data_IF_159573466171
#
_entry.id   IF_159573466171
#
_cell.length_a   1.000
_cell.length_b   1.000
_cell.length_c   1.000
_cell.angle_alpha   90.00
_cell.angle_beta   90.00
_cell.angle_gamma   90.00
#
_symmetry.space_group_name_H-M   'P 1'
#
loop_
_entity.id
_entity.type
_entity.pdbx_description
1 polymer ?
#
# COMPACT_ATOMS: atom_id res chain seq x y z
N UNK A 1 -21.36 -2.90 -9.81
CA UNK A 1 -20.84 -1.91 -8.59
C UNK A 1 -22.27 -1.46 -8.00
N UNK A 2 -23.37 -1.32 -8.78
CA UNK A 2 -24.48 -0.81 -7.97
C UNK A 2 -24.81 -2.13 -7.39
N UNK A 3 -25.14 -3.43 -7.45
CA UNK A 3 -25.21 -5.08 -7.02
C UNK A 3 -24.29 -4.53 -5.24
N UNK A 4 -23.05 -4.31 -5.50
CA UNK A 4 -22.18 -4.11 -4.59
C UNK A 4 -22.15 -3.04 -3.16
N UNK A 5 -22.93 -1.90 -4.02
CA UNK A 5 -23.27 -0.63 -3.34
C UNK A 5 -24.55 -0.62 -2.26
N UNK A 6 -25.11 -1.62 -3.00
CA UNK A 6 -26.84 -1.81 -2.39
C UNK A 6 -26.29 -2.86 -0.80
N UNK A 7 -25.65 -3.85 -1.13
CA UNK A 7 -25.59 -5.07 -0.85
C UNK A 7 -24.75 -4.46 0.71
N UNK A 8 -23.79 -3.83 0.41
CA UNK A 8 -22.51 -3.01 1.14
C UNK A 8 -23.66 -2.29 2.36
N UNK A 9 -24.62 -1.36 1.75
CA UNK A 9 -25.81 -0.29 2.31
C UNK A 9 -26.14 -1.20 2.95
N UNK A 10 -26.67 -2.01 2.81
CA UNK A 10 -27.62 -3.12 3.84
C UNK A 10 -26.80 -4.14 4.56
N UNK A 11 -25.66 -4.00 4.14
CA UNK A 11 -24.63 -5.26 5.08
C UNK A 11 -23.93 -4.35 6.28
N UNK A 12 -23.40 -3.08 6.05
CA UNK A 12 -22.20 -2.72 6.68
C UNK A 12 -23.52 -1.28 7.86
N UNK A 13 -23.21 -1.85 9.07
CA UNK A 13 -24.08 -0.84 10.07
C UNK A 13 -22.98 0.11 9.86
N UNK A 14 -23.25 1.43 9.70
CA UNK A 14 -22.09 2.41 9.84
C UNK A 14 -21.68 2.86 11.29
N UNK A 15 -20.22 2.69 11.03
CA UNK A 15 -19.62 3.42 12.61
C UNK A 15 -20.00 4.26 12.74
N UNK A 16 -20.36 5.44 13.13
CA UNK A 16 -20.97 6.43 14.03
C UNK A 16 -20.29 7.06 15.19
N UNK A 17 -20.02 7.91 15.41
CA UNK A 17 -19.35 8.28 16.48
C UNK A 17 -20.57 9.67 17.31
N UNK A 18 -21.16 9.04 18.17
CA UNK A 18 -22.35 10.14 18.54
C UNK A 18 -21.64 11.34 19.20
N UNK A 19 -20.60 11.16 19.66
CA UNK A 19 -19.86 11.86 20.73
C UNK A 19 -19.30 13.42 20.15
N UNK A 20 -19.72 13.53 18.92
CA UNK A 20 -18.54 14.89 17.51
C UNK A 20 -19.70 15.56 17.03
N UNK A 21 -19.60 16.73 17.27
CA UNK A 21 -20.80 17.90 16.71
C UNK A 21 -20.64 17.74 15.44
N UNK A 22 -21.51 17.60 14.17
CA UNK A 22 -21.63 17.60 12.81
C UNK A 22 -20.85 19.16 11.82
N UNK A 23 -19.47 19.34 12.37
CA UNK A 23 -18.84 20.79 11.97
C UNK A 23 -17.53 19.67 11.23
N UNK A 24 -17.59 19.98 9.90
CA UNK A 24 -16.83 19.25 8.91
C UNK A 24 -15.68 20.22 9.23
N UNK A 25 -14.09 19.96 9.24
CA UNK A 25 -13.11 21.25 9.23
C UNK A 25 -12.90 20.90 7.49
N UNK A 26 -13.72 22.13 7.37
CA UNK A 26 -13.24 22.57 5.93
C UNK A 26 -11.38 22.96 5.46
N UNK A 27 -11.16 23.45 6.61
CA UNK A 27 -9.62 23.98 6.27
C UNK A 27 -9.00 22.75 6.09
N UNK A 28 -8.76 22.55 7.57
CA UNK A 28 -7.95 20.95 7.37
C UNK A 28 -7.87 19.67 6.18
N UNK A 29 -9.74 19.87 5.30
CA UNK A 29 -9.94 19.29 4.07
C UNK A 29 -9.31 20.05 3.29
N UNK A 30 -9.21 21.13 3.01
CA UNK A 30 -8.57 22.01 1.69
C UNK A 30 -7.29 21.56 2.04
N UNK A 31 -6.18 21.75 3.49
CA UNK A 31 -4.86 22.03 3.48
C UNK A 31 -4.24 19.95 3.32
N UNK A 32 -5.15 19.16 3.14
CA UNK A 32 -5.07 17.68 3.01
C UNK A 32 -4.86 17.71 2.04
N UNK A 33 -5.90 18.23 1.37
CA UNK A 33 -6.74 17.68 -0.16
C UNK A 33 -5.13 18.27 -0.72
N UNK A 34 -4.90 20.00 -0.66
CA UNK A 34 -4.09 20.15 -1.73
C UNK A 34 -2.84 19.47 -1.42
N UNK A 35 -2.27 19.07 -0.32
CA UNK A 35 -0.78 18.76 0.39
C UNK A 35 -0.48 17.28 -0.81
N UNK A 36 -2.09 16.47 -0.53
CA UNK A 36 -2.12 15.04 -1.34
C UNK A 36 -2.00 15.26 -2.98
N UNK A 37 -2.56 16.45 -3.28
CA UNK A 37 -2.37 16.63 -4.98
C UNK A 37 -1.40 17.30 -5.12
N UNK A 38 -0.71 18.47 -4.53
CA UNK A 38 0.96 19.02 -4.67
C UNK A 38 1.65 17.85 -4.89
N UNK A 39 1.81 16.55 -3.99
CA UNK A 39 2.81 15.75 -3.52
C UNK A 39 2.80 14.98 -4.36
N UNK A 40 1.34 14.62 -4.94
CA UNK A 40 1.12 13.70 -6.37
C UNK A 40 1.72 14.20 -7.30
N UNK A 41 1.19 15.67 -7.52
CA UNK A 41 1.65 16.11 -9.10
C UNK A 41 3.24 16.07 -9.18
N UNK A 42 3.92 16.31 -8.09
CA UNK A 42 5.41 16.77 -7.90
C UNK A 42 5.82 15.18 -8.61
N UNK A 43 5.45 13.84 -7.74
CA UNK A 43 5.81 12.60 -8.51
C UNK A 43 5.68 12.19 -10.03
N UNK A 44 4.51 12.22 -10.62
CA UNK A 44 4.24 12.70 -11.67
C UNK A 44 4.54 13.41 -12.71
N UNK A 45 5.14 14.38 -12.53
CA UNK A 45 5.43 15.27 -13.09
C UNK A 45 7.21 15.43 -13.07
N UNK A 46 7.49 14.80 -12.54
CA UNK A 46 9.03 14.72 -11.94
C UNK A 46 9.78 14.26 -13.48
N UNK A 47 9.71 12.85 -13.65
CA UNK A 47 10.38 12.22 -14.60
C UNK A 47 10.32 13.26 -16.35
N UNK A 48 8.80 13.86 -16.29
CA UNK A 48 9.30 14.96 -17.63
C UNK A 48 9.92 16.37 -16.98
N UNK A 49 9.49 17.14 -16.29
CA UNK A 49 10.52 18.01 -15.78
C UNK A 49 11.79 18.49 -15.25
N UNK A 50 12.00 16.85 -14.69
CA UNK A 50 13.67 16.69 -14.17
C UNK A 50 13.27 17.13 -12.31
N UNK A 51 13.91 15.99 -11.89
CA UNK A 51 14.10 15.60 -10.42
C UNK A 51 14.05 16.78 -10.04
N UNK A 52 15.37 17.91 -10.13
CA UNK A 52 15.70 18.53 -9.75
C UNK A 52 15.28 20.29 -10.29
N UNK A 53 14.14 20.45 -11.02
CA UNK A 53 13.82 21.25 -11.45
C UNK A 53 13.13 22.22 -10.64
N UNK A 54 13.13 23.40 -10.67
CA UNK A 54 12.83 24.56 -9.68
C UNK A 54 11.29 24.08 -9.55
N UNK A 55 10.39 24.17 -10.59
CA UNK A 55 8.86 23.42 -10.73
C UNK A 55 8.87 22.14 -9.64
N UNK A 56 9.60 21.29 -10.29
CA UNK A 56 9.44 20.04 -9.10
C UNK A 56 9.83 20.53 -7.90
N UNK A 57 10.81 21.34 -7.26
CA UNK A 57 11.05 21.60 -5.89
C UNK A 57 10.29 22.58 -5.50
N UNK A 58 9.30 23.54 -6.13
CA UNK A 58 8.45 24.67 -6.02
C UNK A 58 6.98 23.59 -5.34
N UNK A 59 6.51 22.77 -6.37
CA UNK A 59 5.60 21.89 -5.69
C UNK A 59 6.15 21.17 -4.78
N UNK A 60 6.97 20.86 -4.65
CA UNK A 60 7.09 19.48 -3.35
C UNK A 60 7.28 20.64 -2.05
N UNK A 61 7.79 21.78 -2.36
CA UNK A 61 8.03 22.83 -1.09
C UNK A 61 6.80 23.17 -0.43
N UNK A 62 5.82 23.00 -1.63
CA UNK A 62 4.44 23.46 -1.86
C UNK A 62 3.35 22.63 -0.76
N UNK A 63 3.66 21.07 -1.27
CA UNK A 63 2.95 19.72 -0.76
C UNK A 63 3.57 19.79 1.11
N UNK A 64 4.94 19.90 1.39
CA UNK A 64 5.14 20.07 2.50
C UNK A 64 4.75 21.08 3.58
N UNK A 65 4.87 22.67 2.43
CA UNK A 65 3.85 23.65 3.26
C UNK A 65 2.77 23.43 3.79
N UNK A 66 1.97 22.93 2.62
CA UNK A 66 0.54 22.49 3.32
C UNK A 66 0.53 21.39 4.15
N UNK A 67 0.93 20.24 3.56
CA UNK A 67 0.78 19.33 4.82
C UNK A 67 0.92 19.76 6.56
N UNK A 68 2.18 20.70 6.70
CA UNK A 68 2.93 21.17 7.89
C UNK A 68 1.82 22.29 8.11
N UNK A 69 1.41 22.79 7.14
CA UNK A 69 -0.01 23.57 8.01
C UNK A 69 -1.28 22.86 8.29
N UNK A 70 -1.52 21.57 7.54
CA UNK A 70 -2.45 20.66 8.11
C UNK A 70 -2.05 20.10 9.64
N UNK A 71 -0.86 20.14 9.70
CA UNK A 71 -0.98 19.03 11.49
C UNK A 71 -0.93 19.80 12.14
N UNK A 72 -0.52 21.54 11.81
CA UNK A 72 -0.34 22.76 12.58
C UNK A 72 -1.82 23.47 13.02
N UNK A 73 -3.18 23.09 11.81
CA UNK A 73 -4.47 23.47 12.03
C UNK A 73 -5.06 21.96 13.03
N UNK A 74 -4.85 20.94 12.55
CA UNK A 74 -5.36 20.04 13.11
C UNK A 74 -4.82 19.82 14.57
N UNK A 75 -4.01 20.09 15.11
CA UNK A 75 -3.23 20.17 16.61
C UNK A 75 -3.96 21.10 17.72
N UNK A 76 -4.83 22.67 16.77
CA UNK A 76 -5.45 23.45 17.24
C UNK A 76 -6.63 23.29 17.38
N UNK A 77 -7.35 22.37 16.40
CA UNK A 77 -8.65 21.59 16.43
C UNK A 77 -9.08 21.19 17.40
N UNK A 78 -10.49 21.61 18.29
CA UNK A 78 -11.41 20.41 19.28
C UNK A 78 -11.67 19.47 18.90
N UNK A 79 -12.12 19.36 17.72
CA UNK A 79 -12.64 17.90 16.94
C UNK A 79 -11.50 17.65 15.39
N UNK A 80 -10.59 17.09 15.74
CA UNK A 80 -9.82 17.03 14.87
C UNK A 80 -10.41 15.65 13.63
N UNK A 81 -10.30 16.21 12.55
CA UNK A 81 -10.69 15.00 11.56
C UNK A 81 -9.32 13.98 11.56
N UNK A 82 -8.21 14.05 11.82
CA UNK A 82 -7.47 12.99 12.07
C UNK A 82 -6.69 13.21 13.29
N UNK A 83 -7.33 11.88 14.27
CA UNK A 83 -5.58 11.42 15.93
C UNK A 83 -4.69 11.54 15.36
N UNK A 84 -3.66 12.46 15.23
CA UNK A 84 -2.23 12.88 15.42
C UNK A 84 -1.82 11.80 16.84
N UNK A 85 -2.54 11.11 17.37
CA UNK A 85 -2.26 10.79 18.65
C UNK A 85 -1.92 8.82 18.12
N UNK A 86 -2.52 8.33 16.83
CA UNK A 86 -2.58 7.23 15.93
C UNK A 86 -1.01 6.94 15.72
N UNK A 87 -0.47 8.27 15.13
CA UNK A 87 1.02 8.14 14.69
C UNK A 87 2.07 8.05 15.82
N UNK A 88 1.47 8.22 17.13
CA UNK A 88 2.61 8.26 18.35
C UNK A 88 2.35 6.82 18.56
N UNK A 89 1.50 5.59 18.65
CA UNK A 89 1.25 4.73 18.55
C UNK A 89 2.31 3.35 17.47
N UNK A 90 3.24 3.16 18.16
CA UNK A 90 4.47 2.17 17.57
C UNK A 90 3.73 1.10 16.52
N UNK A 91 2.79 0.48 17.15
CA UNK A 91 1.97 -0.78 16.64
C UNK A 91 1.50 -0.24 15.50
N UNK A 92 0.81 0.97 15.38
CA UNK A 92 -0.28 1.86 14.00
C UNK A 92 0.77 1.96 13.02
N UNK A 93 2.04 2.68 13.12
CA UNK A 93 2.64 3.08 12.32
C UNK A 93 3.60 2.14 11.65
N UNK A 94 3.28 0.50 12.29
CA UNK A 94 4.37 -0.31 11.81
C UNK A 94 3.14 -1.17 10.61
N UNK A 95 2.06 -1.44 10.94
CA UNK A 95 1.20 -2.11 10.11
C UNK A 95 0.65 -0.93 8.77
N UNK A 96 0.89 0.28 9.00
CA UNK A 96 0.92 1.20 8.12
C UNK A 96 2.11 0.93 6.83
N UNK A 97 3.19 1.36 7.84
CA UNK A 97 5.01 0.85 6.96
C UNK A 97 4.80 -0.46 6.62
N UNK A 98 4.59 -1.23 6.56
CA UNK A 98 4.53 -2.64 6.04
C UNK A 98 3.16 -2.93 5.16
N UNK A 99 2.06 -2.64 5.20
CA UNK A 99 1.17 -2.08 4.57
C UNK A 99 1.79 -1.49 3.02
N UNK A 100 2.26 -0.15 3.50
CA UNK A 100 2.56 1.00 2.37
C UNK A 100 3.71 0.22 1.01
N UNK A 101 4.89 -0.57 2.03
CA UNK A 101 5.40 -1.55 1.83
C UNK A 101 5.13 -2.07 0.62
N UNK A 102 4.15 -3.12 1.25
CA UNK A 102 3.36 -3.66 0.42
C UNK A 102 2.83 -3.54 -0.95
N UNK A 103 1.91 -2.33 -0.63
CA UNK A 103 1.10 -1.16 -1.55
C UNK A 103 2.28 -0.89 -3.28
N UNK A 104 3.09 -0.21 -2.19
CA UNK A 104 4.25 0.47 -3.26
C UNK A 104 4.43 -1.27 -4.86
N UNK A 105 4.97 -2.36 -3.63
CA UNK A 105 5.03 -3.62 -4.10
C UNK A 105 3.90 -3.83 -5.23
N UNK A 106 2.72 -4.31 -5.02
CA UNK A 106 1.36 -4.43 -5.62
C UNK A 106 1.80 -3.14 -6.59
N UNK A 107 1.63 -2.03 -6.37
CA UNK A 107 1.46 -0.85 -7.62
C UNK A 107 2.03 -1.10 -8.59
N UNK A 108 3.54 -0.73 -8.34
CA UNK A 108 4.60 -1.55 -9.06
C UNK A 108 4.20 -2.80 -9.77
N UNK A 109 4.31 -3.75 -9.37
CA UNK A 109 4.33 -5.36 -10.02
C UNK A 109 2.97 -4.90 -11.34
N UNK A 110 1.57 -4.47 -11.31
CA UNK A 110 0.64 -4.63 -11.61
C UNK A 110 1.24 -3.33 -12.98
N UNK A 111 1.91 -2.33 -12.91
CA UNK A 111 2.39 -1.22 -13.71
C UNK A 111 3.34 -1.79 -14.66
N UNK A 112 4.91 -2.33 -14.05
CA UNK A 112 5.31 -3.10 -15.13
C UNK A 112 5.18 -4.80 -15.47
N UNK A 113 4.42 -5.26 -14.68
CA UNK A 113 3.34 -6.95 -15.94
C UNK A 113 2.50 -6.53 -16.90
N UNK A 114 2.43 -4.64 -16.82
CA UNK A 114 1.42 -4.18 -18.36
C UNK A 114 2.00 -3.78 -18.97
N UNK A 115 3.28 -2.97 -18.83
CA UNK A 115 4.27 -2.60 -19.59
C UNK A 115 5.35 -3.88 -19.89
N UNK A 116 5.46 -4.69 -19.36
CA UNK A 116 5.71 -6.34 -19.78
C UNK A 116 5.41 -7.16 -20.74
N UNK A 117 3.72 -7.08 -20.60
CA UNK A 117 2.97 -7.96 -21.28
C UNK A 117 2.62 -7.35 -22.57
N UNK A 118 2.39 -5.83 -22.36
CA UNK A 118 2.36 -4.89 -23.99
C UNK A 118 3.41 -4.69 -24.49
N UNK A 119 4.63 -4.05 -24.33
CA UNK A 119 6.04 -3.72 -25.38
C UNK A 119 6.95 -4.85 -24.94
N UNK A 120 6.86 -5.56 -24.08
CA UNK A 120 7.69 -6.93 -24.08
C UNK A 120 7.75 -8.03 -24.78
N UNK A 121 6.06 -8.67 -24.61
CA UNK A 121 5.24 -9.66 -25.15
C UNK A 121 5.17 -9.42 -26.35
N UNK A 122 4.84 -7.82 -26.63
CA UNK A 122 3.89 -7.55 -27.93
C UNK A 122 2.24 -8.04 -27.73
N UNK A 123 1.65 -7.99 -26.87
CA UNK A 123 0.37 -8.71 -26.14
C UNK A 123 -0.62 -6.97 -27.12
N UNK A 124 -1.74 -7.71 -27.25
CA UNK A 124 -2.98 -6.52 -27.45
C UNK A 124 -3.66 -6.06 -25.92
N UNK A 125 -3.67 -4.77 -25.78
CA UNK A 125 -4.39 -4.05 -24.41
C UNK A 125 -5.22 -5.53 -24.07
N UNK A 126 -6.36 -5.92 -24.79
CA UNK A 126 -7.05 -7.00 -24.41
C UNK A 126 -6.33 -7.79 -23.80
N UNK A 127 -6.04 -8.63 -24.68
CA UNK A 127 -5.12 -10.06 -24.17
C UNK A 127 -4.06 -9.86 -22.89
N UNK A 128 -3.42 -8.59 -22.54
CA UNK A 128 -3.26 -8.40 -21.01
C UNK A 128 -3.99 -8.20 -20.08
N UNK A 129 -5.45 -7.68 -20.10
CA UNK A 129 -6.15 -7.52 -19.30
C UNK A 129 -6.55 -8.98 -18.99
N UNK A 130 -7.15 -9.36 -20.05
CA UNK A 130 -7.43 -10.97 -19.26
C UNK A 130 -6.65 -11.47 -18.64
N UNK A 131 -4.60 -11.66 -18.75
CA UNK A 131 -3.88 -12.33 -18.37
C UNK A 131 -4.46 -11.59 -16.62
N UNK A 132 -4.39 -10.26 -16.46
CA UNK A 132 -4.79 -9.85 -15.14
C UNK A 132 -6.10 -10.07 -14.75
N UNK A 133 -6.85 -11.34 -14.79
CA UNK A 133 -7.91 -11.65 -14.34
C UNK A 133 -7.60 -12.59 -13.14
N UNK A 134 -6.40 -13.01 -13.66
CA UNK A 134 -5.63 -14.50 -12.52
C UNK A 134 -5.65 -13.33 -11.36
N UNK A 135 -4.57 -12.41 -11.39
CA UNK A 135 -3.91 -11.48 -10.34
C UNK A 135 -5.46 -11.01 -9.53
N UNK A 136 -5.89 -10.46 -10.23
CA UNK A 136 -7.60 -9.86 -9.80
C UNK A 136 -8.26 -10.70 -8.85
N UNK A 137 -8.42 -12.10 -9.15
CA UNK A 137 -8.78 -13.17 -8.85
C UNK A 137 -8.09 -13.90 -7.77
N UNK A 138 -7.09 -13.46 -7.82
CA UNK A 138 -5.80 -13.63 -6.56
C UNK A 138 -5.97 -12.70 -5.24
N UNK A 139 -5.93 -11.31 -5.81
CA UNK A 139 -5.97 -10.30 -4.97
C UNK A 139 -7.49 -10.33 -4.32
N UNK A 140 -8.78 -10.82 -4.56
CA UNK A 140 -10.37 -10.87 -4.29
C UNK A 140 -9.91 -11.99 -3.44
N UNK A 141 -9.41 -13.37 -3.85
CA UNK A 141 -9.66 -14.20 -2.80
C UNK A 141 -8.65 -14.14 -1.47
N UNK A 142 -7.45 -13.36 -1.54
CA UNK A 142 -6.59 -12.50 -0.79
C UNK A 142 -7.41 -11.74 0.44
N UNK A 143 -8.25 -11.14 -0.54
CA UNK A 143 -9.04 -9.76 0.40
C UNK A 143 -10.39 -10.69 1.70
N UNK A 144 -10.76 -11.85 0.71
CA UNK A 144 -11.66 -12.91 1.51
C UNK A 144 -11.16 -13.34 3.17
N UNK A 145 -9.84 -13.80 2.72
CA UNK A 145 -8.65 -14.66 3.64
C UNK A 145 -8.28 -13.69 4.62
N UNK A 146 -8.05 -12.55 4.23
CA UNK A 146 -7.67 -11.42 5.12
C UNK A 146 -8.61 -11.04 5.86
N UNK A 147 -10.31 -10.88 5.82
CA UNK A 147 -11.12 -10.98 7.14
C UNK A 147 -11.14 -12.26 7.79
N UNK A 148 -11.28 -13.26 7.48
CA UNK A 148 -11.24 -14.90 8.11
C UNK A 148 -10.01 -15.01 8.85
N UNK A 149 -8.92 -14.13 8.34
CA UNK A 149 -7.23 -14.55 9.15
C UNK A 149 -7.49 -13.12 10.04
N UNK A 150 -7.91 -12.32 10.05
CA UNK A 150 -7.89 -11.00 10.92
C UNK A 150 -8.49 -11.75 12.51
N UNK A 151 -9.94 -12.50 12.04
CA UNK A 151 -11.03 -12.78 13.14
C UNK A 151 -10.15 -13.81 13.94
N UNK A 152 -9.31 -14.62 13.84
CA UNK A 152 -9.00 -15.67 14.15
C UNK A 152 -7.00 -15.78 14.47
N UNK A 153 -6.49 -14.39 14.08
CA UNK A 153 -4.95 -14.85 13.98
C UNK A 153 -4.60 -13.29 14.10
N UNK A 154 -3.22 -13.36 15.41
CA UNK A 154 -2.89 -11.80 15.63
C UNK A 154 -2.24 -11.13 14.22
N UNK A 155 -2.37 -9.84 14.14
CA UNK A 155 -1.65 -9.26 12.28
C UNK A 155 -0.56 -9.32 12.28
N UNK A 156 0.28 -8.93 13.01
CA UNK A 156 1.47 -8.40 12.60
C UNK A 156 2.41 -10.05 12.03
N UNK A 157 2.18 -11.23 12.46
CA UNK A 157 2.73 -12.51 11.87
C UNK A 157 2.54 -12.84 10.97
N UNK A 158 0.91 -12.51 10.89
CA UNK A 158 -0.09 -13.05 9.31
C UNK A 158 0.86 -12.22 8.39
N UNK A 159 0.51 -10.40 8.65
CA UNK A 159 1.48 -10.08 7.29
C UNK A 159 2.86 -9.85 7.13
N UNK A 160 3.69 -10.25 8.16
CA UNK A 160 5.45 -10.97 7.84
C UNK A 160 5.33 -12.15 7.12
N UNK A 161 4.26 -13.05 7.53
CA UNK A 161 4.85 -14.29 6.63
C UNK A 161 4.33 -14.25 5.33
N UNK A 162 3.17 -13.38 4.95
CA UNK A 162 2.44 -13.58 3.76
C UNK A 162 3.27 -11.90 2.72
N UNK A 163 3.87 -11.30 3.42
CA UNK A 163 5.14 -10.54 2.89
C UNK A 163 6.14 -11.27 2.53
N UNK A 164 7.23 -12.07 3.05
CA UNK A 164 8.10 -13.04 2.45
C UNK A 164 7.31 -13.62 1.90
N UNK A 165 6.60 -14.29 1.60
CA UNK A 165 5.60 -15.56 0.55
C UNK A 165 5.94 -14.38 -0.88
N UNK A 166 4.94 -13.04 -0.44
CA UNK A 166 5.12 -12.13 -2.03
C UNK A 166 6.10 -11.93 -1.96
N UNK A 167 7.61 -11.61 -1.25
CA UNK A 167 8.34 -11.84 -1.82
C UNK A 167 9.54 -12.65 -2.97
N UNK A 168 9.00 -14.30 -2.35
CA UNK A 168 9.44 -14.95 -3.22
C UNK A 168 8.59 -15.11 -4.42
N UNK A 169 7.15 -15.19 -4.01
CA UNK A 169 6.17 -14.48 -5.84
C UNK A 169 7.12 -13.87 -6.63
N UNK A 170 7.37 -12.48 -6.20
CA UNK A 170 7.67 -11.71 -7.13
C UNK A 170 9.43 -12.23 -7.47
N UNK A 171 10.07 -12.73 -7.00
CA UNK A 171 11.46 -14.04 -7.66
C UNK A 171 11.12 -14.46 -8.54
N UNK A 172 9.79 -15.50 -8.43
CA UNK A 172 9.79 -15.96 -9.07
C UNK A 172 9.01 -15.83 -10.22
N UNK A 173 8.43 -14.21 -10.65
CA UNK A 173 8.14 -13.86 -11.35
C UNK A 173 8.44 -13.30 -12.15
N UNK A 174 10.29 -13.12 -11.76
CA UNK A 174 10.97 -12.67 -12.71
C UNK A 174 11.94 -13.43 -13.02
N UNK A 175 12.29 -14.50 -12.39
CA UNK A 175 12.80 -16.08 -12.83
C UNK A 175 12.08 -16.51 -14.37
N UNK A 176 10.79 -16.22 -14.37
CA UNK A 176 9.52 -17.11 -15.20
C UNK A 176 9.56 -16.73 -16.99
N UNK A 177 10.17 -16.60 -17.73
CA UNK A 177 10.58 -16.55 -19.04
C UNK A 177 9.20 -17.57 -19.86
N UNK A 178 8.74 -18.52 -19.09
CA UNK A 178 7.31 -19.12 -19.62
C UNK A 178 6.11 -18.81 -19.05
N UNK A 179 5.39 -18.78 -20.14
CA UNK A 179 3.49 -18.81 -19.73
C UNK A 179 2.99 -19.69 -18.39
N UNK A 180 3.75 -20.83 -18.63
CA UNK A 180 3.48 -21.59 -17.96
C UNK A 180 3.54 -21.27 -15.92
N UNK A 181 4.76 -20.51 -16.12
CA UNK A 181 4.83 -20.35 -14.75
C UNK A 181 4.65 -18.60 -14.43
N UNK A 182 4.62 -17.82 -15.45
CA UNK A 182 3.83 -16.30 -15.44
C UNK A 182 2.77 -16.34 -14.95
N UNK A 183 1.65 -16.93 -15.53
CA UNK A 183 0.70 -16.59 -14.80
C UNK A 183 -0.03 -16.96 -13.79
N UNK A 184 0.84 -18.13 -12.86
CA UNK A 184 0.82 -18.77 -11.36
C UNK A 184 1.42 -17.62 -10.21
N UNK A 185 2.49 -17.24 -11.25
CA UNK A 185 2.95 -16.28 -10.62
C UNK A 185 2.82 -15.18 -10.52
N UNK A 186 1.91 -14.31 -10.93
CA UNK A 186 1.34 -13.14 -11.20
C UNK A 186 0.22 -13.69 -10.34
N UNK A 187 -0.61 -14.84 -10.36
CA UNK A 187 -1.81 -15.19 -9.57
C UNK A 187 -1.29 -14.71 -8.01
N UNK A 188 -0.13 -15.12 -7.78
CA UNK A 188 0.45 -15.83 -6.79
C UNK A 188 0.72 -14.51 -5.88
N UNK A 189 1.62 -13.58 -6.92
CA UNK A 189 1.69 -11.90 -6.31
C UNK A 189 0.62 -11.05 -5.96
N UNK A 190 -0.68 -11.45 -7.00
CA UNK A 190 -1.63 -10.62 -6.54
C UNK A 190 -2.68 -10.78 -5.94
N UNK A 191 -2.39 -11.91 -5.17
CA UNK A 191 -3.04 -12.98 -3.81
C UNK A 191 -2.00 -12.41 -2.48
N UNK A 192 -0.68 -12.42 -2.74
CA UNK A 192 -0.22 -12.43 -1.55
C UNK A 192 -0.24 -10.88 -0.83
N UNK A 193 0.12 -10.04 -2.29
CA UNK A 193 0.09 -8.47 -2.13
C UNK A 193 -1.38 -7.79 -1.72
N UNK A 194 -2.13 -8.59 -2.30
CA UNK A 194 -3.70 -8.23 -2.00
C UNK A 194 -3.95 -8.42 -0.77
N UNK A 195 -3.47 -9.47 -0.17
CA UNK A 195 -4.02 -9.87 1.21
C UNK A 195 -3.37 -9.04 1.76
N UNK A 196 -2.03 -8.98 2.10
CA UNK A 196 -1.06 -7.88 3.32
C UNK A 196 -2.26 -6.51 2.95
N UNK A 197 -2.16 -5.74 1.62
CA UNK A 197 -2.84 -4.61 1.29
C UNK A 197 -4.58 -4.41 2.15
N UNK A 198 -5.38 -5.37 2.37
CA UNK A 198 -6.59 -6.05 2.80
C UNK A 198 -6.60 -5.87 4.10
N UNK A 199 -6.01 -6.75 4.83
CA UNK A 199 -5.49 -7.16 6.30
C UNK A 199 -4.54 -5.81 6.70
N UNK A 200 -4.08 -4.87 6.74
CA UNK A 200 -3.56 -3.80 6.80
C UNK A 200 -4.52 -3.19 7.13
N UNK A 201 -5.61 -2.98 6.30
CA UNK A 201 -6.49 -1.77 6.82
C UNK A 201 -7.77 -2.74 7.64
N UNK A 202 -7.80 -4.04 8.24
CA UNK A 202 -8.62 -5.03 9.23
C UNK A 202 -7.71 -4.39 10.34
N UNK A 203 -6.72 -4.33 10.32
CA UNK A 203 -5.51 -4.50 11.31
C UNK A 203 -5.30 -3.24 11.97
N UNK A 204 -5.42 -2.03 11.10
CA UNK A 204 -5.34 -0.78 11.28
C UNK A 204 -6.90 -0.26 11.94
N UNK A 205 -8.03 -0.88 11.66
CA UNK A 205 -9.62 -0.29 12.05
C UNK A 205 -9.48 -1.17 13.63
N UNK A 206 -8.83 -2.05 13.93
CA UNK A 206 -8.55 -2.74 15.23
C UNK A 206 -7.74 -2.27 16.08
N UNK A 207 -6.69 -1.48 15.99
CA UNK A 207 -5.99 -1.03 16.47
C UNK A 207 -6.17 0.29 17.41
N UNK A 208 -7.46 0.80 16.87
CA UNK A 208 -8.14 1.88 17.43
C UNK A 208 -9.76 1.50 17.71
N UNK A 209 -10.58 2.81 18.71
CA UNK A 209 -11.68 2.29 18.75
C UNK A 209 -12.58 2.31 18.07
N UNK A 210 -14.24 1.74 17.79
CA UNK A 210 -14.55 1.27 16.78
C UNK A 210 -15.21 2.55 16.31
N UNK A 211 -15.85 3.52 16.88
CA UNK A 211 -16.47 4.84 16.57
C UNK A 211 -15.07 6.22 15.77
N UNK A 212 -13.53 5.15 15.11
CA UNK A 212 -12.88 5.93 14.76
C UNK A 212 -12.44 4.72 13.76
N UNK A 213 -12.88 3.90 14.23
CA UNK A 213 -12.42 2.65 12.46
C UNK A 213 -12.09 3.45 11.53
N UNK A 214 -13.30 4.45 10.86
CA UNK A 214 -13.52 4.57 9.88
C UNK A 214 -12.15 5.97 9.30
N UNK A 215 -11.21 6.18 10.56
CA UNK A 215 -10.35 7.73 9.98
C UNK A 215 -9.06 6.53 10.28
N UNK A 216 -8.98 6.27 10.58
CA UNK A 216 -7.95 5.11 11.09
C UNK A 216 -7.63 4.56 9.69
N UNK A 217 -8.69 3.57 8.98
CA UNK A 217 -8.67 3.36 8.13
C UNK A 217 -8.39 4.16 6.55
N UNK A 218 -9.06 5.54 6.38
CA UNK A 218 -9.02 6.49 5.49
C UNK A 218 -7.16 6.69 5.75
N UNK A 219 -7.17 7.47 6.59
CA UNK A 219 -5.71 8.02 6.80
C UNK A 219 -4.34 6.67 6.06
N UNK A 220 -4.56 5.53 6.66
CA UNK A 220 -3.67 4.99 5.91
C UNK A 220 -3.85 4.16 4.46
N UNK A 221 -5.09 4.22 4.14
CA UNK A 221 -5.77 4.13 2.77
C UNK A 221 -4.83 5.30 1.83
N UNK A 222 -5.73 6.84 2.82
CA UNK A 222 -4.43 8.04 1.72
C UNK A 222 -2.95 7.38 1.92
N UNK A 223 -2.12 6.88 2.83
CA UNK A 223 -1.09 7.32 2.91
C UNK A 223 -0.48 5.97 2.20
N UNK A 224 -1.11 4.90 1.68
CA UNK A 224 -0.92 3.49 0.83
C UNK A 224 -0.75 3.82 -0.37
N UNK A 225 -1.98 4.60 -1.08
CA UNK A 225 -2.01 4.82 -2.05
C UNK A 225 -1.70 5.76 -2.82
N UNK A 226 -1.31 7.19 -1.73
CA UNK A 226 -0.20 8.30 -2.26
C UNK A 226 1.09 8.01 -2.30
N UNK A 227 1.64 7.30 -1.61
CA UNK A 227 3.51 6.44 -1.72
C UNK A 227 3.40 5.26 -2.62
N UNK A 228 2.73 5.13 -2.97
CA UNK A 228 2.24 3.68 -3.72
C UNK A 228 2.50 4.27 -5.37
N UNK A 229 1.98 5.47 -5.35
CA UNK A 229 2.29 6.45 -7.06
C UNK A 229 3.06 6.71 -7.00
N UNK A 230 4.21 7.10 -6.03
CA UNK A 230 5.32 7.15 -5.89
C UNK A 230 6.18 6.51 -6.31
N UNK A 231 6.09 5.40 -5.65
CA UNK A 231 6.53 4.11 -6.06
C UNK A 231 6.62 3.68 -7.68
N UNK A 232 5.56 4.15 -8.20
CA UNK A 232 5.00 3.98 -9.79
C UNK A 232 6.24 4.30 -10.83
N UNK A 233 5.90 6.17 -9.85
CA UNK A 233 6.61 6.83 -10.95
C UNK A 233 8.13 6.95 -10.32
N UNK A 234 8.73 6.43 -9.35
CA UNK A 234 9.84 6.26 -9.59
C UNK A 234 10.42 4.66 -10.40
N UNK A 235 9.69 3.98 -9.94
CA UNK A 235 10.23 2.71 -10.88
C UNK A 235 9.72 2.63 -12.57
N UNK A 236 8.90 3.80 -12.96
CA UNK A 236 9.15 4.54 -14.20
C UNK A 236 10.07 4.81 -14.56
N UNK A 237 10.67 5.94 -14.07
CA UNK A 237 12.30 6.77 -14.67
C UNK A 237 13.04 5.58 -14.57
N UNK A 238 13.21 4.49 -13.35
CA UNK A 238 14.01 3.74 -13.43
C UNK A 238 13.95 2.67 -14.00
N UNK A 239 12.84 2.10 -14.60
CA UNK A 239 12.89 1.83 -16.35
C UNK A 239 13.31 2.37 -17.30
N UNK A 240 12.98 3.60 -17.40
CA UNK A 240 13.36 4.58 -18.51
C UNK A 240 14.93 4.65 -18.64
N UNK A 241 15.40 4.44 -17.53
CA UNK A 241 17.05 4.98 -17.15
C UNK A 241 17.80 3.50 -17.73
N UNK A 242 17.42 2.57 -17.66
CA UNK A 242 17.83 0.85 -17.44
C UNK A 242 17.49 0.52 -19.16
N UNK A 243 16.57 1.20 -19.78
CA UNK A 243 15.78 1.27 -21.38
C UNK A 243 17.19 2.04 -22.32
N UNK A 244 17.49 3.73 -21.92
CA UNK A 244 18.53 3.93 -22.21
C UNK A 244 20.13 3.31 -22.23
N UNK A 245 20.47 2.67 -20.91
CA UNK A 245 21.32 1.78 -21.20
C UNK A 245 21.32 0.80 -21.60
N UNK A 246 20.20 0.38 -22.68
CA UNK A 246 20.68 -0.60 -23.74
C UNK A 246 19.75 -1.83 -23.01
N UNK A 247 19.43 -2.18 -21.84
CA UNK A 247 18.42 -3.08 -21.53
C UNK A 247 17.25 -2.97 -22.11
N UNK A 248 16.74 -4.04 -22.71
CA UNK A 248 15.68 -4.47 -22.66
C UNK A 248 14.52 -4.53 -22.07
N UNK A 249 12.93 -3.86 -22.45
CA UNK A 249 12.09 -3.97 -21.50
C UNK A 249 11.67 -5.13 -20.35
N UNK A 250 11.83 -5.95 -20.83
CA UNK A 250 12.25 -7.55 -20.09
C UNK A 250 13.19 -7.44 -18.74
N UNK A 251 14.31 -7.05 -19.07
CA UNK A 251 15.31 -7.70 -18.10
C UNK A 251 15.35 -6.18 -17.30
N UNK A 252 14.85 -5.25 -17.36
CA UNK A 252 14.47 -3.84 -16.96
C UNK A 252 13.38 -4.30 -15.58
N UNK A 253 12.39 -4.54 -16.26
CA UNK A 253 11.31 -5.06 -15.15
C UNK A 253 11.57 -6.00 -14.41
N UNK A 254 12.76 -7.08 -14.94
CA UNK A 254 13.17 -7.79 -13.79
C UNK A 254 13.91 -7.69 -12.69
N UNK A 255 14.86 -6.84 -13.13
CA UNK A 255 15.75 -6.24 -12.03
C UNK A 255 14.78 -5.05 -10.81
N UNK A 256 14.18 -4.39 -11.37
CA UNK A 256 13.30 -3.66 -10.49
C UNK A 256 11.98 -4.58 -9.91
N UNK A 257 11.59 -5.31 -10.48
CA UNK A 257 10.55 -6.51 -9.48
C UNK A 257 11.73 -7.45 -8.52
N UNK A 258 13.16 -7.74 -9.24
CA UNK A 258 14.41 -8.66 -8.16
C UNK A 258 14.32 -7.36 -7.09
N UNK A 259 14.61 -6.05 -7.45
CA UNK A 259 15.03 -5.34 -6.27
C UNK A 259 13.84 -5.28 -5.09
N UNK A 260 12.39 -4.89 -5.48
CA UNK A 260 11.18 -5.08 -4.99
C UNK A 260 11.33 -6.43 -3.85
N UNK A 261 11.54 -7.31 -4.56
CA UNK A 261 11.98 -8.88 -3.88
C UNK A 261 13.02 -8.91 -2.95
N UNK A 262 14.12 -8.31 -3.00
CA UNK A 262 15.73 -7.87 -2.03
C UNK A 262 14.64 -6.98 -0.83
N UNK A 263 14.23 -5.85 -1.23
CA UNK A 263 13.65 -5.14 -0.44
C UNK A 263 12.75 -5.18 0.76
N UNK A 264 11.32 -6.46 0.50
CA UNK A 264 10.11 -6.69 0.84
C UNK A 264 11.17 -8.04 1.58
N UNK A 265 12.08 -8.79 1.58
CA UNK A 265 12.35 -10.27 1.89
C UNK A 265 12.78 -9.54 3.64
N UNK A 266 13.54 -8.90 3.78
CA UNK A 266 13.79 -7.82 5.06
C UNK A 266 12.61 -7.17 6.07
N UNK A 267 12.26 -6.56 5.25
CA UNK A 267 10.88 -5.83 5.37
C UNK A 267 9.99 -6.97 6.61
N UNK A 268 9.27 -8.13 5.65
CA UNK A 268 9.08 -9.41 6.24
C UNK A 268 9.21 -9.66 7.52
N UNK A 269 10.77 -10.27 7.35
CA UNK A 269 11.40 -11.09 8.21
C UNK A 269 11.39 -10.23 9.64
N UNK A 270 12.20 -8.73 9.36
CA UNK A 270 11.83 -7.74 10.53
C UNK A 270 10.82 -7.49 11.22
N UNK A 271 9.42 -7.64 10.81
CA UNK A 271 8.18 -7.77 11.07
C UNK A 271 8.05 -9.15 11.80
N UNK A 272 8.52 -10.31 11.43
CA UNK A 272 8.10 -11.81 11.73
C UNK A 272 8.85 -11.16 13.57
N UNK A 273 10.06 -10.48 13.54
CA UNK A 273 10.83 -10.67 13.96
C UNK A 273 10.78 -9.91 15.26
N UNK A 274 10.05 -8.55 14.80
CA UNK A 274 9.03 -7.96 16.23
C UNK A 274 7.75 -8.18 16.47
N UNK A 275 7.20 -9.26 16.00
CA UNK A 275 6.21 -10.50 16.22
C UNK A 275 6.20 -11.35 17.34
N UNK A 276 7.31 -12.11 17.08
CA UNK A 276 8.21 -12.78 17.97
C UNK A 276 9.06 -12.19 19.00
N UNK A 277 9.71 -10.85 19.46
CA UNK A 277 9.72 -10.65 19.99
C UNK A 277 9.19 -10.01 20.89
N UNK A 278 7.46 -9.59 20.72
CA UNK A 278 6.32 -8.77 21.51
C UNK A 278 5.94 -10.46 22.27
N UNK A 279 5.66 -11.76 21.45
CA UNK A 279 5.58 -12.86 22.04
C UNK A 279 5.68 -13.25 23.51
N UNK A 280 7.23 -13.31 23.52
CA UNK A 280 7.87 -13.58 24.01
C UNK A 280 8.11 -12.37 25.48
N UNK A 281 8.08 -11.36 25.04
CA UNK A 281 7.75 -10.30 26.82
C UNK A 281 6.80 -10.58 27.06
N UNK A 282 5.63 -11.00 26.11
CA UNK A 282 4.18 -11.17 26.63
C UNK A 282 4.31 -12.63 27.58
N UNK A 283 5.08 -13.35 27.41
CA UNK A 283 5.49 -15.04 27.71
C UNK A 283 6.08 -14.14 28.68
N UNK A 284 7.17 -13.91 29.51
CA UNK A 284 7.36 -13.60 30.31
C UNK A 284 7.16 -12.42 31.50
N UNK A 285 5.90 -12.31 30.77
CA UNK A 285 5.17 -10.85 31.87
C UNK A 285 4.08 -11.59 33.04
N UNK A 286 4.06 -12.98 31.95
CA UNK A 286 2.92 -13.92 33.40
C UNK A 286 3.46 -14.35 34.56
N UNK A 287 3.09 -13.78 35.74
CA UNK A 287 3.46 -14.31 36.47
C UNK A 287 3.16 -16.19 36.80
N UNK A 288 4.47 -16.50 37.28
CA UNK A 288 4.14 -18.01 37.44
C UNK A 288 3.42 -18.49 38.54
N UNK A 289 1.96 -18.58 37.92
CA UNK A 289 0.96 -19.18 39.42
C UNK A 289 1.40 -20.80 39.48
#
# INVERSE_FOLDING_TARGET
MLACLVVGAWSIAESHDHTVPRRLDITGLALITVAIGLFTLTFDRAPSWGWLSGSTLLLFAGAMAAMTGFVLAENKIRWPLVDLSLARNPKFVILVVVGTISNIAYAVTIFLSTLYLQQGRGLDPLTAGLVFLGASAGAALGGVLSGRLAATRPPVPVMGATTVIAALCLATLAASDGWLLYLPALTACGFTLGLVYAFTTVATQAAVRPERAGEAAGVTLTAMVTIGGVGVAVSATVLEMLQRSGMTTAGAVDVIVVALAVLLLPAGAAVLLSARRQATKSASSRPAG
#
